data_IF_973353924830
#
_entry.id   IF_973353924830
#
_cell.length_a   1.000
_cell.length_b   1.000
_cell.length_c   1.000
_cell.angle_alpha   90.00
_cell.angle_beta   90.00
_cell.angle_gamma   90.00
#
_symmetry.space_group_name_H-M   'P 1'
#
loop_
_entity.id
_entity.type
_entity.pdbx_description
1 polymer ?
#
# COMPACT_ATOMS: atom_id res chain seq x y z
N UNK A 1 -0.24 7.92 -11.68
CA UNK A 1 0.91 8.88 -11.46
C UNK A 1 2.22 8.54 -11.97
N UNK A 2 3.31 9.07 -12.55
CA UNK A 2 4.72 8.35 -12.43
C UNK A 2 5.13 8.18 -11.31
N UNK A 3 5.62 6.57 -10.99
CA UNK A 3 6.22 5.86 -9.73
C UNK A 3 7.49 6.28 -9.31
N UNK A 4 8.00 7.08 -10.20
CA UNK A 4 9.49 7.95 -10.48
C UNK A 4 9.40 9.12 -9.74
N UNK A 5 8.08 9.75 -9.34
CA UNK A 5 7.84 11.00 -8.45
C UNK A 5 7.67 10.87 -7.19
N UNK A 6 8.07 11.83 -6.27
CA UNK A 6 7.78 12.04 -4.68
C UNK A 6 6.10 11.90 -4.69
N UNK A 7 5.54 12.19 -5.41
CA UNK A 7 3.84 11.49 -5.33
C UNK A 7 3.27 10.47 -5.30
N UNK A 8 4.45 9.44 -5.38
CA UNK A 8 4.39 8.06 -5.40
C UNK A 8 4.07 7.52 -3.83
N UNK A 9 4.97 8.52 -3.24
CA UNK A 9 4.72 8.53 -1.70
C UNK A 9 3.40 8.41 -0.78
N UNK A 10 2.88 9.98 -1.43
CA UNK A 10 2.12 10.10 -0.40
C UNK A 10 0.96 10.77 -1.23
N UNK A 11 0.47 11.02 -2.32
CA UNK A 11 0.16 11.87 -3.54
C UNK A 11 0.39 13.01 -3.29
N UNK A 12 0.01 14.36 -4.47
CA UNK A 12 0.46 15.42 -4.51
C UNK A 12 0.30 16.53 -3.66
N UNK A 13 1.64 16.79 -2.96
CA UNK A 13 0.87 17.47 -1.56
C UNK A 13 0.91 16.69 -0.76
N UNK A 14 1.07 15.41 -0.60
CA UNK A 14 1.33 14.72 0.67
C UNK A 14 2.58 14.94 1.56
N UNK A 15 3.30 15.88 0.83
CA UNK A 15 5.09 15.84 1.83
C UNK A 15 4.76 16.69 3.21
N UNK A 16 3.36 17.11 2.71
CA UNK A 16 3.38 18.11 4.44
C UNK A 16 2.63 17.82 5.60
N UNK A 17 2.70 17.20 6.57
CA UNK A 17 2.17 16.52 7.21
C UNK A 17 1.75 17.37 8.54
N UNK A 18 1.74 18.94 8.03
CA UNK A 18 1.72 19.44 9.53
C UNK A 18 0.26 20.12 9.69
N UNK A 19 -0.80 19.72 8.53
CA UNK A 19 -2.70 19.82 9.06
C UNK A 19 -2.87 18.39 9.44
N UNK A 20 -2.52 17.58 9.59
CA UNK A 20 -3.21 16.24 9.99
C UNK A 20 -2.52 15.58 11.28
N UNK A 21 -3.61 15.16 12.11
CA UNK A 21 -3.69 14.78 13.30
C UNK A 21 -3.15 13.32 13.30
N UNK A 22 -1.82 12.97 14.18
CA UNK A 22 -1.55 11.17 14.37
C UNK A 22 -2.47 10.75 15.46
N UNK A 23 -3.26 9.85 14.96
CA UNK A 23 -4.08 8.81 15.47
C UNK A 23 -3.63 7.96 17.23
N UNK A 24 -3.93 7.88 17.79
CA UNK A 24 -3.53 6.54 18.23
C UNK A 24 -3.93 5.55 18.36
N UNK A 25 -3.03 3.77 18.18
CA UNK A 25 -3.99 2.98 17.79
C UNK A 25 -3.20 2.02 18.32
N UNK A 26 -3.91 0.39 18.99
CA UNK A 26 -3.03 -0.63 19.57
C UNK A 26 -2.65 -1.77 18.65
N UNK A 27 -1.33 -2.04 18.32
CA UNK A 27 -1.01 -3.57 17.94
C UNK A 27 -1.88 -4.02 18.17
N UNK A 28 -2.48 -5.20 16.64
CA UNK A 28 -3.42 -6.07 16.78
C UNK A 28 -4.72 -5.38 16.72
N UNK A 29 -5.15 -4.43 16.74
CA UNK A 29 -6.49 -3.14 16.45
C UNK A 29 -6.72 -3.44 14.77
N UNK A 30 -7.87 -3.26 14.12
CA UNK A 30 -8.45 -2.76 13.09
C UNK A 30 -8.52 -1.25 12.49
N UNK A 31 -7.77 -0.97 12.02
CA UNK A 31 -7.71 0.45 11.28
C UNK A 31 -8.36 0.68 10.03
N UNK A 32 -9.05 1.61 9.23
CA UNK A 32 -9.13 1.99 8.05
C UNK A 32 -8.97 3.06 7.29
N UNK A 33 -8.85 3.08 5.84
CA UNK A 33 -9.12 4.21 5.06
C UNK A 33 -10.71 4.36 4.61
N UNK A 34 -11.36 5.57 4.88
CA UNK A 34 -12.87 5.50 3.98
C UNK A 34 -12.39 6.58 3.09
N UNK A 35 -13.08 5.28 1.69
CA UNK A 35 -12.81 6.54 0.40
C UNK A 35 -13.65 6.83 0.36
N UNK A 36 -13.55 8.09 -0.71
CA UNK A 36 -14.47 9.52 -0.86
C UNK A 36 -15.27 9.02 -2.15
N UNK A 37 -14.77 7.69 -3.05
CA UNK A 37 -15.76 7.22 -4.14
C UNK A 37 -15.60 5.45 -3.82
N UNK A 38 -16.26 4.67 -4.42
CA UNK A 38 -16.35 3.29 -4.36
C UNK A 38 -15.21 3.53 -5.44
N UNK A 39 -14.31 2.02 -5.39
CA UNK A 39 -13.49 2.04 -6.01
C UNK A 39 -13.95 1.26 -7.21
N UNK A 40 -14.27 1.86 -8.47
CA UNK A 40 -14.65 1.45 -9.81
C UNK A 40 -13.61 0.67 -10.96
N UNK A 41 -12.49 1.09 -11.02
CA UNK A 41 -11.00 0.74 -11.45
C UNK A 41 -10.89 -0.93 -11.26
N UNK A 42 -10.59 -1.99 -11.57
CA UNK A 42 -10.27 -3.11 -11.47
C UNK A 42 -8.60 -2.93 -11.12
N UNK A 43 -8.36 -3.65 -9.88
CA UNK A 43 -7.13 -2.99 -9.59
C UNK A 43 -6.87 -3.85 -8.46
N UNK A 44 -5.53 -3.66 -7.43
CA UNK A 44 -4.94 -4.26 -6.59
C UNK A 44 -4.92 -3.26 -5.45
N UNK A 45 -4.45 -3.49 -3.97
CA UNK A 45 -4.33 -2.93 -2.88
C UNK A 45 -2.87 -3.62 -2.12
N UNK A 46 -2.33 -2.71 -1.97
CA UNK A 46 -1.18 -2.19 -0.85
C UNK A 46 -1.24 -1.71 0.36
N UNK A 47 -1.33 -1.92 1.55
CA UNK A 47 -0.97 -1.00 2.28
C UNK A 47 0.54 -1.08 3.34
N UNK A 48 1.60 -0.03 3.21
CA UNK A 48 2.65 0.26 3.70
C UNK A 48 2.55 0.38 5.22
N UNK A 49 3.64 0.55 6.13
CA UNK A 49 3.79 1.47 7.10
C UNK A 49 5.34 1.93 7.35
N UNK A 50 5.36 3.19 7.56
CA UNK A 50 7.00 2.82 7.66
C UNK A 50 7.18 3.88 9.00
N UNK A 51 8.05 3.47 10.08
CA UNK A 51 8.44 4.22 11.63
C UNK A 51 8.73 5.50 11.28
N UNK A 52 8.49 6.81 11.69
CA UNK A 52 8.82 7.72 11.99
C UNK A 52 10.47 7.77 12.74
N UNK A 53 11.46 8.31 12.08
CA UNK A 53 12.68 8.29 12.98
C UNK A 53 12.25 9.75 14.60
N UNK A 54 11.43 10.30 14.29
CA UNK A 54 11.37 11.12 15.66
C UNK A 54 9.46 11.35 15.68
N UNK A 55 8.88 11.68 14.37
CA UNK A 55 7.73 12.20 14.89
C UNK A 55 6.85 11.94 13.76
N UNK A 56 5.55 11.29 13.15
CA UNK A 56 5.31 11.01 12.07
C UNK A 56 4.76 12.36 11.64
N UNK A 57 4.60 13.36 12.19
CA UNK A 57 4.57 14.81 12.08
C UNK A 57 5.09 15.84 11.05
N UNK A 58 6.63 15.35 11.13
CA UNK A 58 7.91 15.91 10.35
C UNK A 58 8.34 14.92 9.73
N UNK A 59 7.79 13.28 9.64
CA UNK A 59 8.55 12.60 8.51
C UNK A 59 7.58 12.29 7.41
N UNK A 60 8.58 12.62 5.91
CA UNK A 60 8.08 12.68 5.13
C UNK A 60 8.45 11.73 3.92
N UNK A 61 8.21 10.61 4.33
CA UNK A 61 8.74 8.84 4.26
C UNK A 61 9.98 8.41 3.25
N UNK A 62 10.88 9.11 3.59
CA UNK A 62 11.92 9.36 2.37
C UNK A 62 13.04 7.93 2.42
N UNK A 63 13.57 7.79 1.74
CA UNK A 63 14.54 6.58 1.65
C UNK A 63 13.68 5.02 2.08
N UNK A 64 14.15 3.84 2.07
CA UNK A 64 14.24 2.61 2.03
C UNK A 64 13.65 2.02 3.67
N UNK A 65 12.42 2.94 4.06
CA UNK A 65 11.24 2.98 5.22
C UNK A 65 9.83 2.36 4.92
N UNK A 66 9.67 1.87 3.99
CA UNK A 66 7.93 1.11 3.70
C UNK A 66 8.02 -0.38 3.91
N UNK A 67 7.29 -0.99 4.89
CA UNK A 67 7.40 -2.43 5.03
C UNK A 67 6.15 -2.44 4.61
N UNK A 68 4.90 -3.57 3.87
CA UNK A 68 3.76 -3.86 3.62
C UNK A 68 3.45 -4.81 4.74
N UNK A 69 2.12 -4.32 5.29
CA UNK A 69 1.35 -4.60 6.28
C UNK A 69 0.29 -5.49 5.95
N UNK A 70 0.01 -5.54 4.67
CA UNK A 70 -1.70 -5.71 4.06
C UNK A 70 -1.65 -5.77 2.45
N UNK A 71 -2.05 -6.71 1.94
CA UNK A 71 -2.36 -6.59 0.69
C UNK A 71 -3.70 -7.11 0.27
N UNK A 72 -4.33 -6.80 -1.28
CA UNK A 72 -5.69 -7.82 -1.75
C UNK A 72 -4.85 -7.77 -3.08
N UNK A 73 -4.75 -8.77 -3.25
CA UNK A 73 -4.41 -9.42 -4.60
C UNK A 73 -6.21 -9.49 -5.64
N UNK A 74 -5.98 -9.54 -6.80
CA UNK A 74 -6.75 -10.16 -7.74
C UNK A 74 -6.70 -11.72 -7.57
N UNK A 75 -7.79 -12.44 -7.66
CA UNK A 75 -8.08 -13.56 -7.64
C UNK A 75 -8.39 -14.31 -8.85
N UNK A 76 -7.11 -15.54 -9.35
CA UNK A 76 -6.55 -15.69 -10.93
C UNK A 76 -7.40 -17.41 -10.70
N UNK A 77 -8.00 -17.63 -12.03
CA UNK A 77 -8.80 -19.21 -12.25
C UNK A 77 -8.20 -19.83 -13.34
N UNK A 78 -6.48 -19.88 -13.43
CA UNK A 78 -5.69 -20.44 -14.45
C UNK A 78 -6.12 -19.73 -15.62
N UNK A 79 -6.32 -18.83 -15.68
CA UNK A 79 -6.34 -17.75 -17.49
C UNK A 79 -7.71 -17.83 -17.46
N UNK A 80 -8.59 -18.56 -16.91
CA UNK A 80 -10.26 -18.55 -16.98
C UNK A 80 -10.62 -17.49 -16.91
N UNK A 81 -10.63 -17.05 -15.64
CA UNK A 81 -11.45 -15.62 -14.96
C UNK A 81 -10.03 -14.77 -13.91
N UNK A 82 -10.34 -13.41 -13.71
CA UNK A 82 -9.58 -12.61 -12.94
C UNK A 82 -10.74 -11.93 -12.16
N UNK A 83 -10.62 -12.02 -10.47
CA UNK A 83 -11.35 -10.78 -10.29
C UNK A 83 -10.95 -9.95 -8.90
N UNK A 84 -11.42 -8.69 -8.87
CA UNK A 84 -10.59 -7.87 -7.89
C UNK A 84 -11.21 -7.96 -6.65
N UNK A 85 -11.03 -8.20 -5.37
CA UNK A 85 -11.87 -8.14 -4.43
C UNK A 85 -11.85 -6.72 -3.88
N UNK A 86 -11.40 -5.52 -4.17
CA UNK A 86 -11.43 -4.34 -4.29
C UNK A 86 -12.46 -3.67 -4.91
N UNK A 87 -13.24 -4.53 -6.06
CA UNK A 87 -14.22 -3.47 -6.90
C UNK A 87 -15.80 -3.70 -5.85
N UNK A 88 -15.87 -2.27 -5.60
CA UNK A 88 -17.26 -1.59 -5.16
C UNK A 88 -17.19 -1.56 -3.40
N UNK A 89 -15.19 -1.52 -3.18
CA UNK A 89 -14.82 -1.57 -1.77
C UNK A 89 -15.20 0.59 -1.60
N UNK A 90 -16.05 1.08 -0.47
CA UNK A 90 -16.04 2.13 0.36
C UNK A 90 -15.35 2.89 1.14
N UNK A 91 -14.68 1.42 1.84
CA UNK A 91 -13.63 1.33 3.04
C UNK A 91 -12.42 0.38 2.91
N UNK A 92 -11.48 0.41 3.69
CA UNK A 92 -10.41 -0.58 3.07
C UNK A 92 -10.01 -0.92 4.79
N UNK A 93 -10.05 -1.95 5.29
CA UNK A 93 -10.07 -2.03 7.10
C UNK A 93 -8.94 -3.27 7.03
N UNK A 94 -7.66 -3.13 7.70
CA UNK A 94 -7.19 -4.26 7.90
C UNK A 94 -6.13 -3.81 9.36
N UNK A 95 -5.88 -5.19 10.04
CA UNK A 95 -5.44 -5.34 11.25
C UNK A 95 -3.48 -4.88 11.07
N UNK A 96 -3.35 -4.09 12.32
CA UNK A 96 -2.26 -3.31 12.67
C UNK A 96 -1.46 -4.56 13.09
N UNK A 97 -0.31 -5.57 12.69
CA UNK A 97 -0.03 -6.92 13.29
C UNK A 97 0.68 -6.72 14.23
N UNK A 98 0.11 -7.50 15.05
CA UNK A 98 0.85 -7.52 16.59
C UNK A 98 2.40 -7.17 16.79
N UNK A 99 3.33 -8.08 15.88
CA UNK A 99 4.85 -7.93 15.40
C UNK A 99 5.33 -6.44 15.56
N UNK A 100 4.51 -5.65 14.81
CA UNK A 100 4.42 -3.74 14.68
C UNK A 100 5.19 -3.12 15.87
N UNK A 101 6.25 -2.25 16.08
CA UNK A 101 6.74 -2.25 17.44
C UNK A 101 5.99 -0.83 17.70
N UNK A 102 6.07 -0.66 18.52
CA UNK A 102 5.72 0.52 19.44
C UNK A 102 5.98 1.93 18.75
N UNK A 103 5.82 2.74 17.91
CA UNK A 103 5.98 4.16 17.98
C UNK A 103 5.04 5.00 16.90
N UNK A 104 5.71 6.04 16.23
CA UNK A 104 4.95 6.92 14.93
C UNK A 104 5.01 6.04 14.14
N UNK A 105 4.42 6.30 12.97
CA UNK A 105 4.35 5.71 11.62
C UNK A 105 3.17 6.57 10.77
N UNK A 106 4.03 6.73 9.62
CA UNK A 106 3.01 6.83 8.32
C UNK A 106 2.68 5.45 8.44
N UNK A 107 1.28 5.39 7.76
CA UNK A 107 0.35 4.12 7.16
C UNK A 107 -0.07 4.78 5.50
N UNK A 108 0.85 4.08 4.42
CA UNK A 108 0.50 4.71 3.18
C UNK A 108 -0.71 3.44 2.45
N UNK A 109 -1.84 3.77 2.23
CA UNK A 109 -2.83 3.22 1.10
C UNK A 109 -2.57 3.45 -0.40
N UNK A 110 -2.62 2.45 -0.66
CA UNK A 110 -2.27 2.11 -2.80
C UNK A 110 -3.22 1.03 -3.00
N UNK A 111 -4.35 1.92 -4.19
CA UNK A 111 -5.18 0.76 -4.82
C UNK A 111 -4.10 1.35 -6.23
N UNK A 112 -3.44 0.03 -7.16
CA UNK A 112 -3.23 0.07 -8.47
C UNK A 112 -4.23 -0.61 -8.94
N UNK A 113 -4.43 0.37 -10.03
CA UNK A 113 -5.89 0.47 -11.53
C UNK A 113 -4.92 -0.15 -12.27
N UNK A 114 -5.81 -1.59 -13.07
CA UNK A 114 -4.84 -1.85 -14.16
C UNK A 114 -5.61 -2.17 -14.90
N UNK A 115 -6.94 -1.29 -15.67
CA UNK A 115 -7.46 -1.22 -16.57
C UNK A 115 -6.63 -0.74 -17.84
N UNK A 116 -5.50 -0.38 -17.65
CA UNK A 116 -4.67 0.48 -18.86
C UNK A 116 -3.51 0.34 -18.62
N UNK A 117 -3.17 -0.83 -17.83
CA UNK A 117 -1.89 -1.35 -17.20
C UNK A 117 -0.80 -2.31 -18.72
N UNK A 118 -1.45 -2.56 -19.72
CA UNK A 118 -0.78 -3.07 -20.94
C UNK A 118 0.58 -2.93 -21.10
N UNK A 119 0.61 -1.14 -21.24
CA UNK A 119 1.47 -0.29 -21.69
C UNK A 119 2.57 0.27 -20.57
N UNK A 120 4.01 0.73 -20.65
CA UNK A 120 4.78 0.91 -19.50
C UNK A 120 3.95 2.78 -18.73
N UNK A 121 3.88 2.59 -17.51
CA UNK A 121 3.28 3.76 -16.88
C UNK A 121 1.78 3.95 -17.21
N UNK A 122 0.84 3.53 -17.56
CA UNK A 122 -0.08 3.20 -17.86
C UNK A 122 -1.16 2.80 -17.15
N UNK A 123 -0.70 2.01 -16.04
CA UNK A 123 -1.28 1.53 -14.26
C UNK A 123 -1.58 2.80 -13.54
N UNK A 124 -2.71 2.84 -13.07
CA UNK A 124 -3.01 4.49 -12.64
C UNK A 124 -2.71 4.10 -10.66
N UNK A 125 -2.10 4.79 -9.95
CA UNK A 125 -1.74 4.50 -8.66
C UNK A 125 -2.75 5.68 -8.10
N UNK A 126 -3.36 4.81 -7.08
CA UNK A 126 -3.99 6.20 -6.11
C UNK A 126 -4.07 5.74 -4.97
N UNK A 127 -3.14 7.21 -3.94
CA UNK A 127 -2.68 6.52 -2.95
C UNK A 127 -2.79 7.74 -1.79
N UNK A 128 -2.34 7.27 -0.67
CA UNK A 128 -2.70 8.62 0.50
C UNK A 128 -1.92 7.87 1.82
N UNK A 129 -1.64 8.74 2.54
CA UNK A 129 -1.25 8.33 4.02
C UNK A 129 -2.04 9.33 5.31
N UNK A 130 -1.89 8.44 6.30
CA UNK A 130 -2.41 8.79 7.33
C UNK A 130 -0.96 8.99 8.84
N UNK A 131 -1.09 9.38 9.79
CA UNK A 131 -0.23 9.47 11.05
C UNK A 131 -0.74 8.64 11.74
N UNK A 132 -0.29 8.01 12.53
CA UNK A 132 -0.67 6.53 13.81
C UNK A 132 0.56 6.81 14.62
N UNK A 133 -0.06 6.59 16.12
CA UNK A 133 0.95 6.30 16.94
C UNK A 133 0.86 4.91 17.37
N UNK A 134 1.59 3.57 16.87
CA UNK A 134 1.28 2.64 17.75
C UNK A 134 1.10 2.08 18.92
N UNK A 135 0.89 1.91 19.91
CA UNK A 135 1.32 1.56 21.49
C UNK A 135 0.62 -0.11 21.37
N UNK A 136 1.51 -0.49 22.69
CA UNK A 136 1.07 -2.44 22.73
C UNK A 136 1.92 -3.19 21.79
N UNK A 137 2.75 -2.28 20.33
CA UNK A 137 3.39 -3.05 19.76
C UNK A 137 4.23 -4.32 20.09
N UNK A 138 4.40 -5.23 19.21
CA UNK A 138 5.14 -6.39 19.63
C UNK A 138 7.04 -5.62 19.41
N UNK A 139 8.26 -6.87 19.25
CA UNK A 139 9.26 -6.61 19.19
C UNK A 139 9.86 -7.10 17.39
N UNK A 140 8.66 -7.22 16.93
CA UNK A 140 9.15 -7.38 15.20
C UNK A 140 10.44 -6.38 14.82
N UNK A 141 11.15 -6.88 13.67
CA UNK A 141 11.99 -6.28 12.64
C UNK A 141 11.46 -6.04 11.59
N UNK A 142 10.53 -5.04 11.16
CA UNK A 142 9.99 -5.01 9.95
C UNK A 142 10.80 -5.60 8.33
N UNK A 143 10.91 -6.07 7.65
CA UNK A 143 12.04 -6.81 6.69
C UNK A 143 10.99 -7.31 5.58
N UNK A 144 11.18 -7.16 4.20
CA UNK A 144 12.35 -6.38 3.84
C UNK A 144 11.72 -4.86 3.65
N UNK A 145 12.66 -3.63 3.67
CA UNK A 145 12.20 -2.56 3.56
C UNK A 145 12.35 -1.86 1.98
N UNK A 146 11.25 -1.07 1.68
CA UNK A 146 11.31 -0.30 0.35
C UNK A 146 11.22 1.15 0.14
N UNK A 147 11.95 1.50 -0.82
CA UNK A 147 11.93 3.23 -1.28
C UNK A 147 10.65 3.53 -1.73
N UNK A 148 9.66 4.43 -1.32
CA UNK A 148 8.62 4.80 -2.27
C UNK A 148 8.49 6.33 -2.28
N UNK A 149 9.28 6.98 -3.57
CA UNK A 149 9.46 6.30 -4.88
C UNK A 149 10.89 5.78 -4.86
N UNK A 150 11.46 4.82 -5.93
CA UNK A 150 12.63 3.96 -6.00
C UNK A 150 12.40 2.44 -5.82
N UNK A 151 11.42 1.78 -5.59
CA UNK A 151 11.18 0.52 -5.73
C UNK A 151 10.28 0.19 -6.79
N UNK A 152 9.39 0.76 -7.31
CA UNK A 152 8.47 0.54 -8.48
C UNK A 152 9.54 1.25 -9.70
N UNK A 153 9.61 0.36 -10.54
CA UNK A 153 10.01 0.48 -12.13
C UNK A 153 9.00 0.91 -13.05
N UNK A 154 7.87 0.56 -12.27
CA UNK A 154 6.46 0.35 -13.75
C UNK A 154 6.32 -0.64 -14.51
N UNK A 155 7.49 -1.39 -14.46
CA UNK A 155 7.91 -2.77 -15.64
C UNK A 155 7.77 -4.10 -14.85
N UNK A 156 7.06 -4.27 -13.81
CA UNK A 156 7.14 -5.27 -12.65
C UNK A 156 5.81 -6.30 -13.29
N UNK A 157 5.89 -7.45 -13.38
CA UNK A 157 4.86 -7.96 -13.99
C UNK A 157 3.20 -7.74 -13.50
N UNK A 158 3.25 -7.31 -12.44
CA UNK A 158 1.92 -6.30 -11.47
C UNK A 158 1.54 -5.24 -11.59
N UNK A 159 2.32 -4.79 -12.50
CA UNK A 159 2.60 -3.54 -12.87
C UNK A 159 1.53 -2.92 -14.16
N UNK A 160 2.78 -3.98 -14.87
CA UNK A 160 2.52 -3.40 -16.29
C UNK A 160 2.00 -5.00 -16.77
N UNK A 161 0.47 -5.00 -17.03
CA UNK A 161 0.07 -6.21 -17.39
C UNK A 161 -0.88 -6.32 -17.92
N UNK A 162 -1.91 -6.96 -18.84
CA UNK A 162 -2.34 -7.07 -19.57
C UNK A 162 -3.62 -8.13 -18.93
N UNK A 163 -4.71 -7.32 -17.78
CA UNK A 163 -5.84 -8.37 -17.57
C UNK A 163 -6.89 -8.62 -18.41
N UNK A 164 -7.06 -8.60 -19.71
CA UNK A 164 -8.20 -8.84 -20.48
C UNK A 164 -8.27 -10.19 -21.35
N UNK A 165 -6.69 -10.03 -21.90
CA UNK A 165 -6.79 -10.88 -22.98
C UNK A 165 -5.21 -11.34 -23.88
N UNK A 166 -4.19 -12.40 -23.67
CA UNK A 166 -5.02 -13.76 -22.47
C UNK A 166 -4.93 -13.42 -21.35
N UNK A 167 -6.18 -13.47 -20.54
CA UNK A 167 -6.33 -13.15 -18.93
C UNK A 167 -5.19 -14.29 -18.44
N UNK A 168 -4.86 -13.48 -16.90
CA UNK A 168 -3.73 -13.62 -16.67
C UNK A 168 -3.64 -15.31 -15.88
N UNK A 169 -2.87 -16.16 -15.72
CA UNK A 169 -2.86 -17.42 -15.32
C UNK A 169 -2.40 -17.45 -14.04
N UNK A 170 -1.47 -16.76 -13.59
CA UNK A 170 -1.21 -15.91 -12.70
C UNK A 170 -0.78 -14.60 -12.54
N UNK A 171 -0.70 -13.98 -10.98
CA UNK A 171 -0.39 -12.42 -10.87
C UNK A 171 0.34 -12.19 -9.68
N UNK A 172 1.39 -11.31 -9.86
CA UNK A 172 2.31 -11.10 -9.18
C UNK A 172 1.80 -10.24 -8.64
N UNK A 173 1.74 -10.23 -7.36
CA UNK A 173 1.13 -8.97 -6.23
C UNK A 173 2.76 -8.38 -6.11
N UNK A 174 2.36 -6.38 -6.67
CA UNK A 174 3.38 -5.91 -6.81
C UNK A 174 4.21 -5.35 -5.23
N UNK A 175 5.15 -5.32 -4.95
CA UNK A 175 5.74 -5.08 -3.38
C UNK A 175 6.08 -6.47 -2.78
N UNK A 176 7.13 -6.06 -2.08
CA UNK A 176 7.61 -7.41 -1.35
C UNK A 176 6.80 -7.42 0.19
N UNK A 177 6.28 -8.84 0.79
CA UNK A 177 5.53 -9.24 1.93
C UNK A 177 6.70 -8.95 2.64
N UNK A 178 6.08 -8.37 3.87
CA UNK A 178 7.37 -8.28 5.25
C UNK A 178 6.50 -8.91 6.12
N UNK A 179 7.99 -9.37 6.70
CA UNK A 179 8.12 -10.37 8.06
C UNK A 179 6.82 -9.87 8.82
N UNK A 180 6.57 -8.70 9.19
CA UNK A 180 5.26 -8.13 10.06
C UNK A 180 3.75 -8.89 9.36
N UNK A 181 3.85 -8.81 7.85
CA UNK A 181 2.44 -9.10 7.42
C UNK A 181 2.08 -10.63 7.79
N UNK A 182 3.27 -11.36 7.56
CA UNK A 182 3.13 -12.99 8.07
C UNK A 182 2.38 -13.39 8.79
N UNK A 183 2.32 -12.66 10.17
CA UNK A 183 2.12 -12.42 11.75
C UNK A 183 0.41 -12.25 12.09
N UNK A 184 0.08 -12.09 10.90
CA UNK A 184 -1.26 -11.13 10.91
C UNK A 184 -2.57 -12.17 10.51
#
# INVERSE_FOLDING_TARGET
MDVSTTNLTCNSGGEHAGSTTTTTVAAGSTIGFALDEAIFHHGVLNVYMAKAPETAATFNGSGEVWFKIYELPPITDGGNSITFPTDGMTNVTFPIPNSVPSGEYLVRIEHIALHLALNYQKAEFYVSCAQVQVINGGQGEPKPLVALPGYYTGRESGIMVNIYNPIPVNYTQPGPVSDCQRDS
#
